data_IF_104403857100
#
_entry.id   IF_104403857100
#
_cell.length_a   1.000
_cell.length_b   1.000
_cell.length_c   1.000
_cell.angle_alpha   90.00
_cell.angle_beta   90.00
_cell.angle_gamma   90.00
#
_symmetry.space_group_name_H-M   'P 1'
#
loop_
_entity.id
_entity.type
_entity.pdbx_description
1 polymer ?
#
# COMPACT_ATOMS: atom_id res chain seq x y z
N UNK A 1 7.58 -2.25 12.39
CA UNK A 1 9.15 -2.79 12.41
C UNK A 1 10.17 -2.45 11.04
N UNK A 2 10.80 -1.21 11.75
CA UNK A 2 11.78 -0.39 11.08
C UNK A 2 12.91 -2.12 10.60
N UNK A 3 13.14 -2.09 9.10
CA UNK A 3 13.82 -3.17 8.55
C UNK A 3 15.18 -2.61 8.12
N UNK A 4 15.86 -2.40 8.74
CA UNK A 4 17.67 -1.86 8.53
C UNK A 4 17.89 -2.13 7.48
N UNK A 5 18.48 -1.23 6.27
CA UNK A 5 18.98 -1.36 5.13
C UNK A 5 20.15 -2.73 5.48
N UNK A 6 20.40 -3.47 4.62
CA UNK A 6 21.13 -4.40 4.91
C UNK A 6 22.61 -4.40 4.39
N UNK A 7 24.04 -4.65 4.97
CA UNK A 7 24.86 -4.49 3.81
C UNK A 7 24.62 -4.51 2.61
N UNK A 8 25.05 -4.35 1.46
CA UNK A 8 24.88 -4.04 0.04
C UNK A 8 23.14 -3.92 -0.40
N UNK A 9 22.18 -3.60 0.11
CA UNK A 9 21.04 -3.61 -0.07
C UNK A 9 21.34 -2.42 -1.43
N UNK A 10 22.08 -1.52 -1.33
CA UNK A 10 22.08 -0.70 -2.80
C UNK A 10 22.44 -1.09 -3.85
N UNK A 11 23.64 -1.86 -3.03
CA UNK A 11 24.44 -2.59 -4.20
C UNK A 11 23.65 -4.07 -5.17
N UNK A 12 23.00 -4.26 -4.29
CA UNK A 12 21.77 -5.47 -5.17
C UNK A 12 20.93 -4.60 -5.48
N UNK A 13 20.42 -4.15 -5.28
CA UNK A 13 18.94 -3.13 -6.11
C UNK A 13 19.50 -2.86 -7.23
N UNK A 14 20.90 -2.59 -7.57
CA UNK A 14 21.44 -1.64 -8.48
C UNK A 14 21.88 -3.36 -9.62
N UNK A 15 22.76 -4.14 -8.98
CA UNK A 15 23.60 -5.52 -9.90
C UNK A 15 21.72 -6.46 -9.79
N UNK A 16 21.30 -6.42 -9.43
CA UNK A 16 19.77 -7.37 -9.67
C UNK A 16 18.58 -6.99 -9.87
N UNK A 17 18.58 -5.75 -9.57
CA UNK A 17 17.21 -5.00 -9.55
C UNK A 17 16.10 -5.13 -8.24
N UNK A 18 14.95 -4.91 -8.96
CA UNK A 18 13.66 -5.58 -7.52
C UNK A 18 13.69 -6.67 -7.30
N UNK A 19 13.52 -7.60 -6.26
CA UNK A 19 12.88 -9.13 -6.59
C UNK A 19 11.48 -9.03 -7.25
N UNK A 20 11.28 -9.53 -8.10
CA UNK A 20 10.16 -10.57 -8.74
C UNK A 20 9.22 -10.14 -8.07
N UNK A 21 8.94 -10.57 -6.63
CA UNK A 21 7.87 -10.35 -5.78
C UNK A 21 7.69 -8.94 -5.63
N UNK A 22 8.61 -7.92 -5.61
CA UNK A 22 8.10 -7.01 -5.51
C UNK A 22 7.49 -5.47 -6.57
N UNK A 23 7.91 -6.77 -7.76
CA UNK A 23 7.40 -6.06 -9.15
C UNK A 23 5.83 -6.28 -9.83
N UNK A 24 5.24 -7.57 -8.52
CA UNK A 24 4.21 -8.01 -9.50
C UNK A 24 3.41 -8.06 -7.67
N UNK A 25 3.17 -7.19 -6.87
CA UNK A 25 2.88 -7.22 -5.58
C UNK A 25 1.42 -5.84 -5.74
N UNK A 26 0.52 -5.65 -5.16
CA UNK A 26 -0.31 -4.90 -4.86
C UNK A 26 0.54 -3.52 -4.68
N UNK A 27 0.06 -2.56 -5.35
CA UNK A 27 0.55 -1.06 -5.26
C UNK A 27 -0.49 -0.20 -5.07
N UNK A 28 0.08 1.16 -4.13
CA UNK A 28 -0.22 2.52 -3.80
C UNK A 28 -0.29 3.47 -5.22
N UNK A 29 -0.98 3.58 -6.09
CA UNK A 29 -0.67 4.47 -6.98
C UNK A 29 -1.21 6.02 -6.27
N UNK A 30 -2.53 5.74 -5.90
CA UNK A 30 -3.27 7.30 -5.73
C UNK A 30 -3.23 7.62 -3.56
N UNK A 31 -2.25 9.02 -3.62
CA UNK A 31 -2.44 9.60 -2.63
C UNK A 31 -2.47 11.20 -2.57
N UNK A 32 -3.45 11.76 -1.93
CA UNK A 32 -3.56 13.48 -1.96
C UNK A 32 -2.57 13.72 -1.61
N UNK A 33 -1.57 14.64 -2.39
CA UNK A 33 -0.07 15.33 -1.93
C UNK A 33 -0.44 17.17 -1.82
N UNK A 34 -0.31 17.67 -0.59
CA UNK A 34 0.45 17.40 0.53
C UNK A 34 -0.35 16.52 1.67
N UNK A 35 -1.79 16.55 1.56
CA UNK A 35 -2.28 15.83 2.25
C UNK A 35 -1.89 14.76 3.03
N UNK A 36 -1.41 13.67 2.33
CA UNK A 36 -1.17 12.58 3.17
C UNK A 36 0.01 12.42 2.64
N UNK A 37 0.95 11.74 4.05
CA UNK A 37 2.30 11.23 3.76
C UNK A 37 2.65 9.98 3.74
N UNK A 38 3.16 9.72 2.84
CA UNK A 38 3.66 7.99 2.33
C UNK A 38 4.87 7.42 3.51
N UNK A 39 4.97 7.16 4.56
CA UNK A 39 5.86 6.51 5.33
C UNK A 39 6.16 4.92 4.23
N UNK A 40 5.68 4.09 4.67
CA UNK A 40 5.52 2.51 4.04
C UNK A 40 4.71 2.49 2.84
N UNK A 41 4.67 1.63 1.72
CA UNK A 41 3.62 1.11 1.17
C UNK A 41 4.80 -0.05 0.66
N UNK A 42 4.49 -1.35 1.02
CA UNK A 42 5.36 -2.66 0.99
C UNK A 42 4.39 -3.99 0.77
N UNK A 43 4.60 -4.64 -0.03
CA UNK A 43 3.69 -6.02 -0.29
C UNK A 43 5.16 -7.12 0.21
N UNK A 44 4.49 -7.85 0.65
CA UNK A 44 5.83 -8.97 1.48
C UNK A 44 5.49 -10.43 0.83
N UNK A 45 4.37 -10.93 0.50
CA UNK A 45 3.99 -11.81 -0.13
C UNK A 45 2.94 -11.35 -1.54
N UNK A 46 3.18 -10.60 -2.29
CA UNK A 46 2.19 -10.49 -3.24
C UNK A 46 0.62 -9.72 -3.14
N UNK A 47 0.39 -10.83 -1.78
CA UNK A 47 -1.02 -10.48 -1.62
C UNK A 47 -1.77 -9.57 -0.69
N UNK A 48 -0.26 -9.05 0.46
CA UNK A 48 -0.68 -8.26 1.67
C UNK A 48 -0.09 -7.05 1.08
N UNK A 49 -0.78 -5.97 0.86
CA UNK A 49 -0.19 -4.36 1.14
C UNK A 49 -0.05 -3.91 2.79
N UNK A 50 0.95 -3.68 3.05
CA UNK A 50 0.99 -3.02 4.31
C UNK A 50 1.57 -1.45 3.85
N UNK A 51 1.11 -0.58 4.65
CA UNK A 51 0.94 1.02 4.37
C UNK A 51 1.06 1.78 5.40
N UNK A 52 1.75 2.32 5.83
CA UNK A 52 1.98 3.82 6.99
C UNK A 52 1.96 4.59 6.33
N UNK A 53 1.23 5.43 6.57
CA UNK A 53 0.60 7.13 6.20
C UNK A 53 0.29 7.89 7.03
N UNK A 54 0.57 8.95 7.25
CA UNK A 54 0.44 10.71 8.20
C UNK A 54 -0.66 11.37 7.20
N UNK A 55 -1.14 12.09 8.01
CA UNK A 55 -1.86 13.69 7.51
C UNK A 55 -0.75 14.39 7.52
N UNK A 56 -1.04 15.26 6.73
CA UNK A 56 0.00 16.36 6.56
C UNK A 56 -0.47 17.42 7.16
N UNK A 57 -1.15 18.42 7.31
CA UNK A 57 -1.64 19.46 7.98
C UNK A 57 -3.34 19.01 9.28
N UNK A 58 -3.94 18.51 8.42
CA UNK A 58 -5.13 18.29 9.31
C UNK A 58 -5.74 16.62 9.26
N UNK A 59 -6.60 16.43 10.93
CA UNK A 59 -6.76 14.69 10.17
C UNK A 59 -8.58 14.58 9.65
N UNK A 60 -8.57 13.56 8.68
CA UNK A 60 -9.62 13.85 8.19
C UNK A 60 -9.59 11.99 7.03
N UNK A 61 -10.45 12.27 6.47
CA UNK A 61 -10.99 10.78 5.34
C UNK A 61 -10.16 11.29 4.28
N UNK A 62 -9.18 10.53 3.88
CA UNK A 62 -8.55 11.13 2.37
C UNK A 62 -8.94 9.70 1.62
N UNK A 63 -9.10 9.91 -0.02
CA UNK A 63 -9.21 8.27 -0.82
C UNK A 63 -7.59 8.23 -1.17
N UNK A 64 -7.31 6.95 -1.16
CA UNK A 64 -6.40 6.32 -1.39
C UNK A 64 -7.04 5.46 -2.82
N UNK A 65 -5.77 5.09 -3.08
CA UNK A 65 -6.05 4.84 -5.13
C UNK A 65 -4.80 3.33 -5.04
N UNK A 66 -5.51 1.82 -4.76
CA UNK A 66 -4.37 1.11 -4.99
C UNK A 66 -4.94 0.39 -6.24
N UNK A 67 -4.13 -0.18 -7.18
CA UNK A 67 -3.51 -0.44 -8.53
C UNK A 67 -2.80 -1.87 -8.46
N UNK A 68 -2.72 -2.93 -9.27
CA UNK A 68 -2.12 -4.30 -9.63
C UNK A 68 -3.08 -5.58 -8.51
N UNK A 69 -4.25 -4.97 -8.51
CA UNK A 69 -5.46 -5.75 -7.56
C UNK A 69 -5.45 -7.27 -8.36
N UNK A 70 -5.92 -8.01 -8.43
CA UNK A 70 -6.51 -9.26 -9.01
C UNK A 70 -8.35 -8.99 -9.35
N UNK A 71 -8.26 -8.89 -10.49
CA UNK A 71 -9.29 -8.04 -10.92
C UNK A 71 -10.51 -9.10 -10.90
N UNK A 72 -12.00 -8.60 -9.57
CA UNK A 72 -12.86 -8.89 -8.90
C UNK A 72 -12.81 -9.28 -7.87
N UNK A 73 -11.43 -9.83 -7.53
CA UNK A 73 -11.12 -10.22 -6.05
C UNK A 73 -11.79 -9.14 -4.83
N UNK A 74 -11.97 -9.48 -3.42
CA UNK A 74 -12.57 -8.77 -2.68
C UNK A 74 -11.17 -8.97 -1.47
N UNK A 75 -10.77 -7.58 -1.06
CA UNK A 75 -10.16 -7.17 0.19
C UNK A 75 -10.35 -6.89 1.13
N UNK A 76 -9.97 -7.24 2.30
CA UNK A 76 -10.48 -6.62 3.53
C UNK A 76 -8.97 -5.50 3.98
N UNK A 77 -9.65 -4.42 4.66
CA UNK A 77 -9.18 -3.35 4.81
C UNK A 77 -9.20 -3.39 6.25
N UNK A 78 -7.66 -2.75 7.12
CA UNK A 78 -7.78 -3.47 8.13
C UNK A 78 -8.37 -1.61 8.97
N UNK A 79 -8.68 -0.64 8.15
CA UNK A 79 -9.17 0.83 8.54
C UNK A 79 -10.36 0.73 8.85
N UNK A 80 -11.06 -0.51 8.45
CA UNK A 80 -12.68 -1.16 8.03
C UNK A 80 -12.57 -1.21 6.92
N UNK A 81 -13.42 -2.09 6.59
CA UNK A 81 -14.32 -2.52 5.41
C UNK A 81 -13.57 -3.47 4.84
N UNK A 82 -14.60 -3.25 3.24
CA UNK A 82 -14.34 -4.52 2.41
C UNK A 82 -14.16 -3.73 0.93
N UNK A 83 -13.26 -4.06 0.28
CA UNK A 83 -12.97 -3.08 -1.23
C UNK A 83 -12.79 -4.32 -2.36
N UNK A 84 -13.49 -4.11 -3.64
CA UNK A 84 -13.38 -5.02 -4.66
C UNK A 84 -12.59 -4.43 -5.22
N UNK A 85 -11.98 -5.05 -5.85
CA UNK A 85 -10.83 -4.16 -7.17
C UNK A 85 -11.75 -4.42 -8.35
N UNK A 86 -12.06 -3.51 -9.12
CA UNK A 86 -12.27 -3.30 -10.50
C UNK A 86 -11.89 -4.30 -11.51
N UNK A 87 -12.71 -4.58 -12.94
CA UNK A 87 -11.86 -5.09 -13.80
C UNK A 87 -10.67 -4.70 -14.44
N UNK A 88 -10.65 -3.70 -14.23
CA UNK A 88 -8.72 -3.04 -14.51
C UNK A 88 -7.74 -3.00 -12.97
N UNK A 89 -8.36 -3.81 -11.87
CA UNK A 89 -6.99 -4.52 -11.30
C UNK A 89 -7.20 -2.98 -10.33
N UNK A 90 -7.93 -2.01 -10.02
CA UNK A 90 -8.11 -0.75 -9.70
C UNK A 90 -8.84 -1.21 -8.18
N UNK A 91 -8.82 -0.75 -7.14
CA UNK A 91 -9.33 0.08 -5.96
C UNK A 91 -9.14 1.10 -5.77
N UNK A 92 -10.56 1.81 -4.92
CA UNK A 92 -10.44 2.76 -4.19
C UNK A 92 -10.70 2.82 -2.46
N UNK A 93 -10.14 3.16 -1.18
CA UNK A 93 -10.25 3.19 0.05
C UNK A 93 -10.74 4.92 0.23
N UNK A 94 -11.80 4.96 0.98
CA UNK A 94 -11.58 6.21 2.14
C UNK A 94 -11.35 5.81 3.25
N UNK A 95 -10.08 6.52 3.84
CA UNK A 95 -9.21 6.23 5.08
C UNK A 95 -9.39 7.24 5.68
N UNK A 96 -9.28 7.04 7.14
CA UNK A 96 -9.07 8.21 7.99
C UNK A 96 -8.12 8.03 8.38
N UNK A 97 -7.32 9.17 8.34
CA UNK A 97 -5.83 8.97 9.05
C UNK A 97 -5.76 10.32 9.80
N UNK A 98 -5.37 9.96 11.04
CA UNK A 98 -5.27 10.54 11.74
C UNK A 98 -3.55 10.24 12.70
N UNK A 99 -2.33 11.12 12.70
CA UNK A 99 -0.84 10.77 12.58
C UNK A 99 -0.72 9.71 11.82
N UNK A 100 -0.36 9.04 12.69
CA UNK A 100 0.11 7.80 12.15
C UNK A 100 -0.68 6.34 11.68
N UNK A 101 -0.98 6.29 10.65
CA UNK A 101 -2.66 5.32 10.57
C UNK A 101 -1.69 3.75 9.90
N UNK A 102 -2.02 2.95 10.09
CA UNK A 102 -1.11 1.88 9.50
C UNK A 102 -2.64 1.33 8.64
N UNK A 103 -2.82 0.85 7.37
CA UNK A 103 -3.65 0.01 6.72
C UNK A 103 -2.98 -0.50 5.78
N UNK A 104 -3.76 -1.91 6.39
CA UNK A 104 -3.45 -3.24 6.08
C UNK A 104 -4.69 -3.84 4.39
N UNK A 105 -3.74 -4.02 3.82
CA UNK A 105 -4.67 -4.69 2.48
C UNK A 105 -4.74 -5.87 2.31
N UNK A 106 -5.31 -7.06 2.12
CA UNK A 106 -5.16 -7.94 1.61
C UNK A 106 -6.60 -9.37 1.06
N UNK A 107 -6.61 -9.79 0.40
CA UNK A 107 -7.47 -10.77 -0.38
C UNK A 107 -8.42 -11.37 0.66
N UNK A 108 -9.39 -11.54 0.89
CA UNK A 108 -10.54 -12.35 1.59
C UNK A 108 -10.81 -13.26 0.40
N UNK A 109 -10.86 -14.68 1.15
CA UNK A 109 -11.10 -15.72 0.71
C UNK A 109 -12.85 -16.19 0.68
#
# INVERSE_FOLDING_TARGET
MARLIKQRDLANATLHGHSKEALSGSILEEAPFPEVLVAKAYSADRKKLDLFVYNGKETGVFQLGFESLIPGQQYSVSSGGSVAANGAGKAFIDAEINGRTQIILQPIE
#
